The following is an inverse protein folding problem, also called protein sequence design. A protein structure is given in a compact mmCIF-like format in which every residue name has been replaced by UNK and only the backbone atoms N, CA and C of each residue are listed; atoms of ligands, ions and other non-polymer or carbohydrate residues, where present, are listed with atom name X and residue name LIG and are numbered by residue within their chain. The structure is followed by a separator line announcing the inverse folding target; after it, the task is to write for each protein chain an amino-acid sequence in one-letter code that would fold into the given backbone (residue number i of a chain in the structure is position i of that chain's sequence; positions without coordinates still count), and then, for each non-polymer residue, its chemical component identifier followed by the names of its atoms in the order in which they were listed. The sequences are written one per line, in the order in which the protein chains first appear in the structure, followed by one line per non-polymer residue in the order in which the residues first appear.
data_IF_146533932572
#
_entry.id   IF_146533932572
#
_cell.length_a   1.000
_cell.length_b   1.000
_cell.length_c   1.000
_cell.angle_alpha   90.00
_cell.angle_beta   90.00
_cell.angle_gamma   90.00
#
_symmetry.space_group_name_H-M   'P 1'
#
loop_
_entity.id
_entity.type
_entity.pdbx_description
1 polymer ?
#
# COMPACT_ATOMS: atom_id res chain seq x y z
N UNK A 1 38.71 3.23 -36.29
CA UNK A 1 39.57 2.44 -35.03
C UNK A 1 40.22 4.15 -35.01
N UNK A 2 41.04 4.22 -33.89
CA UNK A 2 41.53 5.14 -33.42
C UNK A 2 40.23 6.36 -32.68
N UNK A 3 40.32 6.60 -31.37
CA UNK A 3 40.88 6.84 -30.19
C UNK A 3 41.72 7.78 -30.45
N UNK A 4 41.79 8.65 -29.20
CA UNK A 4 41.70 8.87 -27.47
C UNK A 4 41.94 10.17 -27.14
N UNK A 5 41.29 10.44 -26.17
CA UNK A 5 41.73 11.50 -24.69
C UNK A 5 41.14 12.82 -24.75
N UNK A 6 40.54 13.15 -23.94
CA UNK A 6 40.94 13.43 -21.92
C UNK A 6 41.54 14.74 -21.78
N UNK A 7 41.05 15.65 -21.55
CA UNK A 7 41.29 16.13 -19.80
C UNK A 7 41.96 17.64 -20.08
N UNK A 8 41.87 18.71 -19.64
CA UNK A 8 42.74 19.49 -19.21
C UNK A 8 41.60 20.67 -18.49
N UNK A 9 41.32 20.66 -17.09
CA UNK A 9 41.72 21.48 -16.11
C UNK A 9 42.00 22.75 -16.27
N UNK A 10 41.09 23.30 -15.60
CA UNK A 10 40.96 24.86 -15.01
C UNK A 10 41.01 25.09 -13.55
N UNK A 11 42.41 25.95 -13.62
CA UNK A 11 42.77 26.20 -12.25
C UNK A 11 42.22 27.62 -12.28
N UNK A 12 41.96 28.17 -11.45
CA UNK A 12 42.25 29.70 -10.71
C UNK A 12 41.86 30.27 -9.59
N UNK A 13 42.98 30.29 -8.77
CA UNK A 13 42.94 30.97 -7.03
C UNK A 13 41.76 32.14 -6.40
N UNK A 14 40.93 31.91 -5.55
CA UNK A 14 42.13 31.73 -4.20
C UNK A 14 41.57 33.48 -4.21
N UNK A 15 40.94 33.86 -3.31
CA UNK A 15 41.31 35.04 -1.89
C UNK A 15 40.53 35.75 -1.30
N UNK A 16 40.45 35.25 -0.25
CA UNK A 16 39.72 36.27 0.92
C UNK A 16 39.17 35.49 2.15
N UNK A 17 40.38 35.05 3.74
CA UNK A 17 40.09 34.67 4.99
C UNK A 17 38.53 35.86 5.39
N UNK A 18 38.23 36.02 6.47
CA UNK A 18 38.16 35.24 7.80
C UNK A 18 37.03 35.57 8.55
N UNK A 19 36.86 34.59 9.58
CA UNK A 19 36.55 34.61 10.92
C UNK A 19 34.71 34.70 10.95
N UNK A 20 34.47 33.38 11.65
CA UNK A 20 33.31 33.30 12.95
C UNK A 20 32.41 33.91 13.64
N UNK A 21 31.37 33.51 13.29
CA UNK A 21 30.47 33.78 14.25
C UNK A 21 29.19 32.62 14.87
N UNK A 22 28.65 32.09 15.85
CA UNK A 22 27.87 31.06 16.20
C UNK A 22 26.90 31.84 15.94
N UNK A 23 25.64 30.75 15.12
CA UNK A 23 24.32 31.15 14.96
C UNK A 23 23.73 29.75 15.18
N UNK A 24 23.28 30.03 16.83
CA UNK A 24 21.95 28.86 17.32
C UNK A 24 21.29 29.21 16.23
N UNK A 25 20.79 28.51 14.82
CA UNK A 25 19.66 28.23 14.20
C UNK A 25 18.94 26.89 14.45
N UNK A 26 17.82 27.11 15.18
CA UNK A 26 17.00 26.85 15.30
C UNK A 26 16.66 25.44 13.77
N UNK A 27 16.73 24.27 14.06
CA UNK A 27 16.48 23.55 12.78
C UNK A 27 14.96 23.63 12.28
N UNK A 28 14.95 24.05 11.12
CA UNK A 28 13.60 24.03 10.98
C UNK A 28 13.80 22.29 10.10
N UNK A 29 12.64 21.48 10.96
CA UNK A 29 12.40 20.25 10.71
C UNK A 29 11.80 20.03 9.34
N UNK A 30 12.53 19.82 8.20
CA UNK A 30 12.06 19.46 6.65
C UNK A 30 12.95 18.38 6.55
N UNK A 31 11.79 17.64 5.75
CA UNK A 31 12.44 16.43 4.80
C UNK A 31 12.55 15.17 5.66
N UNK A 32 11.79 13.77 5.63
CA UNK A 32 11.88 12.76 5.39
C UNK A 32 10.86 12.29 4.83
N UNK A 33 10.62 12.92 3.60
CA UNK A 33 10.01 11.73 2.58
C UNK A 33 11.00 11.12 2.19
N UNK A 34 11.28 9.66 2.25
CA UNK A 34 12.01 8.31 1.69
C UNK A 34 11.52 7.19 2.22
N UNK A 35 10.97 6.62 2.56
CA UNK A 35 10.42 5.24 2.85
C UNK A 35 8.94 4.58 2.13
N UNK A 36 9.00 5.44 1.07
CA UNK A 36 7.99 4.25 0.07
C UNK A 36 8.50 3.72 -0.65
N UNK A 37 8.27 2.16 -0.04
CA UNK A 37 8.45 0.87 -0.80
C UNK A 37 8.21 0.50 -1.99
N UNK A 38 8.95 0.33 -2.58
CA UNK A 38 8.96 0.12 -4.18
C UNK A 38 7.41 -0.59 -4.66
N UNK A 39 6.49 0.17 -4.36
CA UNK A 39 5.19 -0.11 -4.77
C UNK A 39 4.82 0.51 -6.49
N UNK A 40 4.59 -0.50 -7.39
CA UNK A 40 3.60 0.09 -8.99
C UNK A 40 4.00 1.19 -9.58
N UNK A 41 5.20 1.27 -10.27
CA UNK A 41 5.05 1.73 -11.58
C UNK A 41 5.08 1.02 -12.90
N UNK A 42 4.26 -0.19 -12.31
CA UNK A 42 4.74 -0.80 -13.96
C UNK A 42 2.86 -1.28 -13.61
N UNK A 43 2.57 -1.43 -12.66
CA UNK A 43 0.79 -2.20 -13.43
C UNK A 43 0.33 -1.04 -13.66
N UNK A 44 0.00 -0.36 -13.37
CA UNK A 44 -0.59 1.32 -14.30
C UNK A 44 -0.53 1.03 -15.65
N UNK A 45 0.79 1.29 -16.01
CA UNK A 45 1.47 1.43 -17.55
C UNK A 45 0.84 0.60 -18.30
N UNK A 46 0.79 -1.30 -18.01
CA UNK A 46 0.38 -2.36 -18.32
C UNK A 46 -1.31 -2.08 -18.43
N UNK A 47 -1.97 -1.27 -17.43
CA UNK A 47 -3.51 -1.35 -17.46
C UNK A 47 -3.85 0.04 -18.35
N UNK A 48 -3.23 0.75 -18.41
CA UNK A 48 -3.07 1.84 -19.82
C UNK A 48 -2.90 1.78 -21.37
N UNK A 49 -2.02 0.50 -21.22
CA UNK A 49 -1.69 -0.30 -22.45
C UNK A 49 -2.70 -1.14 -23.22
N UNK A 50 -3.23 -1.96 -22.38
CA UNK A 50 -4.24 -2.46 -22.24
C UNK A 50 -5.89 -1.77 -23.11
N UNK A 51 -5.90 -1.05 -22.21
CA UNK A 51 -7.23 -0.01 -22.41
C UNK A 51 -7.13 0.28 -23.82
N UNK A 52 -5.94 0.64 -24.62
CA UNK A 52 -5.38 1.12 -26.07
C UNK A 52 -5.99 0.08 -26.83
N UNK A 53 -6.17 -1.31 -26.58
CA UNK A 53 -5.96 -2.10 -27.81
C UNK A 53 -7.98 -1.88 -28.40
N UNK A 54 -7.79 -1.82 -29.07
CA UNK A 54 -9.20 -1.48 -30.10
C UNK A 54 -10.06 -2.34 -30.08
N UNK A 55 -9.72 -2.96 -30.35
CA UNK A 55 -9.97 -4.69 -30.53
C UNK A 55 -11.21 -5.03 -29.15
N UNK A 56 -11.95 -5.56 -28.94
CA UNK A 56 -12.14 -5.89 -27.70
C UNK A 56 -12.03 -7.47 -27.48
N UNK A 57 -12.02 -8.17 -28.12
CA UNK A 57 -11.71 -9.33 -27.76
C UNK A 57 -10.61 -10.09 -27.22
N UNK A 58 -9.49 -9.31 -28.19
CA UNK A 58 -7.91 -9.12 -27.46
C UNK A 58 -7.83 -9.10 -26.25
N UNK A 59 -8.72 -7.25 -26.18
CA UNK A 59 -8.83 -6.61 -24.83
C UNK A 59 -8.90 -6.99 -23.76
N UNK A 60 -10.42 -8.32 -23.88
CA UNK A 60 -10.72 -9.01 -22.75
C UNK A 60 -9.69 -10.39 -22.31
N UNK A 61 -9.24 -10.73 -23.34
CA UNK A 61 -8.14 -12.11 -23.44
C UNK A 61 -7.02 -11.70 -22.48
N UNK A 62 -6.03 -10.43 -22.61
CA UNK A 62 -5.29 -9.64 -22.28
C UNK A 62 -5.30 -9.50 -20.85
N UNK A 63 -7.08 -8.59 -20.51
CA UNK A 63 -7.49 -8.40 -19.15
C UNK A 63 -7.56 -10.26 -18.28
N UNK A 64 -8.36 -10.91 -18.82
CA UNK A 64 -7.94 -11.72 -18.20
C UNK A 64 -6.79 -12.81 -18.14
N UNK A 65 -5.78 -12.93 -18.76
CA UNK A 65 -4.30 -13.31 -18.50
C UNK A 65 -3.77 -12.74 -17.31
N UNK A 66 -3.74 -11.14 -17.62
CA UNK A 66 -3.20 -10.33 -16.46
C UNK A 66 -3.88 -10.63 -15.16
N UNK A 67 -4.87 -10.70 -14.95
CA UNK A 67 -6.14 -11.02 -14.19
C UNK A 67 -5.47 -11.81 -13.53
N UNK A 68 -5.22 -13.50 -14.23
CA UNK A 68 -4.85 -14.89 -13.32
C UNK A 68 -3.63 -14.74 -12.85
N UNK A 69 -2.78 -13.45 -13.52
CA UNK A 69 -1.19 -13.48 -13.24
C UNK A 69 -1.20 -12.77 -11.58
N UNK A 70 -1.88 -11.95 -11.82
CA UNK A 70 -1.96 -10.73 -10.56
C UNK A 70 -2.68 -11.48 -9.66
N UNK A 71 -3.85 -12.70 -9.65
CA UNK A 71 -4.30 -13.18 -8.62
C UNK A 71 -3.49 -14.27 -7.97
N UNK A 72 -2.24 -14.88 -9.22
CA UNK A 72 -1.51 -16.05 -8.70
C UNK A 72 -0.56 -15.41 -7.57
N UNK A 73 -0.66 -14.29 -7.80
CA UNK A 73 0.84 -13.05 -6.94
C UNK A 73 0.30 -13.26 -5.72
N UNK A 74 -1.10 -12.33 -5.55
CA UNK A 74 -1.66 -12.10 -4.52
C UNK A 74 -2.43 -13.39 -3.96
N UNK A 75 -2.32 -13.98 -4.79
CA UNK A 75 -2.79 -15.73 -3.56
C UNK A 75 -1.73 -16.18 -2.95
N UNK A 76 -0.41 -15.96 -3.66
CA UNK A 76 1.12 -16.60 -3.29
C UNK A 76 1.31 -15.38 -1.54
N UNK A 77 1.49 -14.11 -2.02
CA UNK A 77 1.25 -13.22 -1.00
C UNK A 77 0.44 -13.00 -0.04
N UNK A 78 -0.63 -13.47 0.18
CA UNK A 78 -1.70 -14.05 0.75
C UNK A 78 -1.16 -15.02 2.33
N UNK A 79 -1.03 -16.31 1.20
CA UNK A 79 -0.02 -17.38 1.95
C UNK A 79 0.89 -17.11 3.19
N UNK A 80 1.57 -16.40 2.85
CA UNK A 80 3.33 -16.28 2.49
C UNK A 80 2.85 -14.96 3.64
N UNK A 81 1.91 -14.24 4.19
CA UNK A 81 1.34 -13.39 5.04
C UNK A 81 2.15 -12.27 4.89
N UNK A 82 3.04 -11.98 3.63
CA UNK A 82 3.60 -10.38 3.31
C UNK A 82 2.43 -9.77 1.92
N UNK A 83 1.88 -8.81 2.16
CA UNK A 83 1.10 -8.32 1.29
C UNK A 83 0.27 -7.01 2.07
N UNK A 84 0.04 -6.65 1.04
CA UNK A 84 -0.92 -5.31 1.37
C UNK A 84 -2.12 -4.96 -0.15
N UNK A 85 -3.14 -4.82 0.74
CA UNK A 85 -4.43 -4.32 0.19
C UNK A 85 -4.34 -2.94 0.38
N UNK A 86 -4.20 -2.31 -1.12
CA UNK A 86 -4.54 -0.71 -0.89
C UNK A 86 -5.94 -0.65 -1.65
N UNK A 87 -6.28 0.46 -0.72
CA UNK A 87 -7.92 0.65 -1.29
C UNK A 87 -8.24 1.25 -1.77
N UNK A 88 -9.34 1.27 -2.94
CA UNK A 88 -9.88 2.46 -4.31
C UNK A 88 -10.81 3.32 -3.59
N UNK A 89 -11.52 2.28 -2.79
CA UNK A 89 -12.75 2.76 -2.05
C UNK A 89 -12.89 2.38 -0.52
N UNK A 90 -13.64 3.24 0.42
CA UNK A 90 -13.79 3.11 1.72
C UNK A 90 -15.01 2.92 2.25
N UNK A 91 -16.19 1.90 2.36
CA UNK A 91 -17.26 1.89 3.10
C UNK A 91 -17.17 1.58 4.95
N UNK A 92 -17.22 2.69 5.08
CA UNK A 92 -17.65 2.45 6.78
C UNK A 92 -19.68 2.18 7.12
N UNK A 93 -19.70 1.22 7.63
CA UNK A 93 -21.03 0.85 8.45
C UNK A 93 -20.71 0.88 9.93
N UNK A 94 -22.08 1.33 10.70
CA UNK A 94 -23.25 1.36 10.33
C UNK A 94 -23.34 2.28 9.04
N UNK A 95 -23.00 3.67 9.22
CA UNK A 95 -23.17 4.87 8.38
C UNK A 95 -23.64 4.84 6.97
N UNK A 96 -23.43 3.59 6.52
CA UNK A 96 -23.65 3.50 5.22
C UNK A 96 -22.11 4.37 4.08
N UNK A 97 -21.67 5.71 4.74
CA UNK A 97 -20.69 6.29 4.06
C UNK A 97 -19.94 5.52 2.94
N UNK A 98 -19.18 6.22 1.91
CA UNK A 98 -18.51 5.28 1.16
C UNK A 98 -17.70 6.41 0.67
N UNK A 99 -16.52 6.32 0.34
CA UNK A 99 -15.57 7.35 0.48
C UNK A 99 -14.75 6.15 -1.47
N UNK A 100 -15.48 6.36 -2.02
CA UNK A 100 -15.45 6.27 -3.67
C UNK A 100 -14.09 6.27 -4.32
N UNK A 101 -13.26 7.41 -3.81
CA UNK A 101 -11.54 7.73 -4.18
C UNK A 101 -11.03 7.89 -3.12
N UNK A 102 -10.74 6.75 -2.39
CA UNK A 102 -10.15 6.59 -1.32
C UNK A 102 -8.48 6.90 -1.93
N UNK A 103 -8.15 7.43 -1.15
CA UNK A 103 -6.38 7.57 -1.47
C UNK A 103 -5.25 6.48 -0.62
N UNK A 104 -5.18 5.29 -1.65
CA UNK A 104 -4.91 4.15 -1.58
C UNK A 104 -3.19 4.08 -0.75
N UNK A 105 -2.78 5.31 -0.93
CA UNK A 105 -1.49 5.23 0.53
C UNK A 105 -1.85 5.70 1.83
N UNK A 106 -3.35 6.10 2.05
CA UNK A 106 -3.87 6.61 3.23
C UNK A 106 -5.05 5.56 3.46
N UNK A 107 -5.54 4.24 3.10
CA UNK A 107 -6.38 3.30 3.08
C UNK A 107 -5.55 2.16 2.73
N UNK A 108 -5.68 1.47 3.58
CA UNK A 108 -4.52 -0.10 3.13
C UNK A 108 -5.12 -0.99 4.80
N UNK A 109 -4.55 -2.30 4.13
CA UNK A 109 -4.43 -3.46 5.20
C UNK A 109 -3.08 -3.81 4.70
N UNK A 110 -2.06 -3.93 5.26
CA UNK A 110 -0.95 -4.70 5.38
C UNK A 110 -0.37 -5.73 6.51
N UNK A 111 -0.29 -6.75 5.65
CA UNK A 111 0.37 -7.36 6.63
C UNK A 111 1.91 -8.18 6.39
N UNK A 112 2.92 -8.41 7.53
CA UNK A 112 4.05 -8.68 7.41
C UNK A 112 4.14 -9.63 8.42
N UNK A 113 4.44 -10.86 7.97
CA UNK A 113 4.65 -12.22 8.84
C UNK A 113 3.81 -11.98 10.01
N UNK A 114 3.89 -11.73 11.47
CA UNK A 114 2.91 -11.64 12.77
C UNK A 114 2.74 -10.46 12.65
N UNK A 115 3.28 -9.56 11.83
CA UNK A 115 2.31 -7.88 11.98
C UNK A 115 1.85 -7.27 11.55
N UNK A 116 0.85 -6.90 11.51
CA UNK A 116 -0.38 -6.09 10.87
C UNK A 116 -0.61 -4.47 11.04
N UNK A 117 -0.80 -4.10 9.93
CA UNK A 117 -1.64 -2.20 9.91
C UNK A 117 -2.92 -2.35 9.58
N UNK A 118 -3.74 -1.78 9.74
CA UNK A 118 -5.07 -1.10 8.85
C UNK A 118 -5.29 0.54 9.32
N UNK A 119 -4.92 0.77 8.32
CA UNK A 119 -4.93 2.38 8.32
C UNK A 119 -6.41 2.75 7.30
N UNK A 120 -6.55 3.89 7.58
CA UNK A 120 -8.18 4.04 6.69
C UNK A 120 -7.65 5.81 6.73
N UNK A 121 -8.08 6.88 5.95
CA UNK A 121 -8.03 7.92 6.03
C UNK A 121 -9.26 8.67 5.56
N UNK A 122 -10.34 9.31 6.69
CA UNK A 122 -11.24 9.94 6.01
C UNK A 122 -11.07 11.13 5.51
N UNK A 123 -11.30 11.52 4.18
CA UNK A 123 -11.55 12.77 3.77
C UNK A 123 -12.83 13.73 3.33
N UNK A 124 -13.08 14.58 4.54
CA UNK A 124 -14.39 15.40 4.43
C UNK A 124 -14.20 17.01 5.29
N UNK A 125 -14.60 17.80 4.09
CA UNK A 125 -14.54 19.08 3.93
C UNK A 125 -14.91 19.96 5.01
N UNK A 126 -15.54 19.46 6.69
CA UNK A 126 -15.38 19.75 7.15
C UNK A 126 -15.59 19.18 9.03
N UNK A 127 -15.11 20.03 9.93
CA UNK A 127 -14.74 18.92 10.95
C UNK A 127 -15.74 18.56 12.04
N UNK A 128 -16.94 18.62 11.77
CA UNK A 128 -18.18 18.42 12.23
C UNK A 128 -19.91 18.12 11.99
N UNK A 129 -19.61 17.18 10.70
CA UNK A 129 -20.70 16.94 10.11
C UNK A 129 -20.33 15.81 9.82
N UNK A 130 -19.37 14.76 10.03
CA UNK A 130 -19.15 13.14 10.14
C UNK A 130 -17.80 12.51 10.69
N UNK A 131 -17.30 13.30 10.72
CA UNK A 131 -16.22 12.72 12.19
C UNK A 131 -15.74 11.36 11.96
N UNK A 132 -15.56 11.17 10.32
CA UNK A 132 -14.57 10.20 10.10
C UNK A 132 -12.81 10.54 9.83
N UNK A 133 -12.36 10.43 11.26
CA UNK A 133 -10.88 10.79 11.61
C UNK A 133 -10.30 9.74 11.17
N UNK A 134 -8.79 9.73 10.99
CA UNK A 134 -8.32 8.81 10.13
C UNK A 134 -8.26 7.90 11.25
N UNK A 135 -8.09 6.64 10.90
CA UNK A 135 -7.51 5.46 12.05
C UNK A 135 -7.18 4.36 11.50
N UNK A 136 -5.71 4.60 12.51
CA UNK A 136 -4.70 3.58 12.91
C UNK A 136 -4.78 2.37 13.15
N UNK A 137 -5.10 0.87 13.02
CA UNK A 137 -4.63 -0.08 14.00
C UNK A 137 -3.12 -0.70 13.63
N UNK A 138 -2.45 -1.18 14.44
CA UNK A 138 -1.44 -1.95 14.26
C UNK A 138 -1.52 -3.09 15.55
N UNK A 139 -1.06 -4.35 14.89
CA UNK A 139 -0.84 -4.95 15.80
C UNK A 139 -0.36 -6.53 15.22
N UNK A 140 -0.37 -7.57 16.22
CA UNK A 140 0.00 -8.73 16.27
C UNK A 140 -1.23 -9.55 15.45
N UNK A 141 -0.83 -10.10 14.12
CA UNK A 141 -1.55 -11.17 13.74
C UNK A 141 -1.32 -12.51 14.22
N UNK A 142 -2.53 -12.72 14.57
CA UNK A 142 -3.44 -14.07 15.49
C UNK A 142 -3.19 -15.13 14.21
N UNK A 143 -3.62 -16.23 14.44
CA UNK A 143 -3.34 -17.68 13.79
C UNK A 143 -4.70 -17.02 12.62
N UNK A 144 -4.10 -16.70 11.06
CA UNK A 144 -5.21 -16.98 9.90
C UNK A 144 -5.52 -17.64 9.49
N UNK A 145 -6.92 -18.00 9.58
CA UNK A 145 -7.28 -19.08 8.53
C UNK A 145 -7.82 -19.16 7.16
N UNK A 146 -7.96 -19.93 6.27
CA UNK A 146 -7.61 -20.00 5.05
C UNK A 146 -8.61 -20.55 4.50
N UNK A 147 -9.85 -20.47 3.25
CA UNK A 147 -10.27 -20.83 2.63
C UNK A 147 -10.43 -20.81 1.46
N UNK A 148 -11.34 -21.49 0.60
CA UNK A 148 -11.76 -21.44 -0.66
C UNK A 148 -12.66 -22.08 -1.22
N UNK A 149 -13.52 -21.13 -2.39
CA UNK A 149 -14.63 -21.26 -2.60
C UNK A 149 -14.77 -22.51 -3.92
N UNK A 150 -15.48 -23.13 -4.80
CA UNK A 150 -15.66 -23.23 -5.72
C UNK A 150 -15.55 -22.78 -6.89
N UNK A 151 -15.58 -21.37 -6.70
CA UNK A 151 -15.54 -20.54 -7.91
C UNK A 151 -13.67 -20.01 -7.64
N UNK A 152 -13.00 -20.66 -6.94
CA UNK A 152 -11.81 -20.09 -6.63
C UNK A 152 -11.58 -18.92 -6.02
N UNK A 153 -12.51 -18.41 -5.51
CA UNK A 153 -12.11 -16.98 -4.75
C UNK A 153 -11.59 -17.47 -3.25
N UNK A 154 -10.46 -16.69 -2.71
CA UNK A 154 -9.53 -17.55 -1.56
C UNK A 154 -10.40 -16.36 -0.42
N UNK A 155 -10.53 -17.26 1.09
CA UNK A 155 -10.99 -16.30 2.03
C UNK A 155 -9.81 -16.52 3.18
N UNK A 156 -8.94 -15.24 3.48
CA UNK A 156 -8.40 -15.51 4.83
C UNK A 156 -9.22 -14.61 6.20
N UNK A 157 -9.10 -15.36 7.26
CA UNK A 157 -9.95 -14.73 8.05
C UNK A 157 -8.46 -14.35 9.61
N UNK A 158 -8.20 -13.56 10.02
CA UNK A 158 -7.41 -13.44 11.35
C UNK A 158 -7.50 -12.21 11.86
N UNK A 159 -7.62 -12.21 13.67
CA UNK A 159 -7.17 -11.41 14.27
C UNK A 159 -5.98 -10.69 14.64
N UNK A 160 -6.32 -9.08 14.75
CA UNK A 160 -5.08 -8.18 14.71
C UNK A 160 -5.14 -7.79 16.44
N UNK A 161 -4.39 -8.11 17.21
CA UNK A 161 -3.99 -7.41 18.25
C UNK A 161 -3.34 -6.78 18.66
N UNK A 162 -4.13 -5.87 19.29
CA UNK A 162 -2.95 -4.31 19.45
C UNK A 162 -2.88 -4.10 21.27
N UNK A 163 -2.57 -3.37 21.62
CA UNK A 163 -2.24 -2.53 22.93
C UNK A 163 -4.09 -2.29 23.74
N UNK A 164 -4.76 -1.98 22.91
CA UNK A 164 -5.96 -1.26 23.07
C UNK A 164 -7.48 -1.63 22.71
N UNK A 165 -7.02 -2.31 21.72
CA UNK A 165 -8.34 -2.48 20.41
C UNK A 165 -7.44 -4.19 19.89
N UNK A 166 -8.85 -4.83 19.38
CA UNK A 166 -8.52 -6.17 18.90
C UNK A 166 -9.53 -6.09 17.66
N UNK A 167 -9.14 -5.78 16.74
CA UNK A 167 -10.07 -6.42 15.58
C UNK A 167 -10.06 -7.72 14.72
N UNK A 168 -10.99 -8.19 14.09
CA UNK A 168 -11.25 -9.16 13.24
C UNK A 168 -11.07 -8.77 11.86
N UNK A 169 -10.38 -9.69 11.40
CA UNK A 169 -9.90 -8.99 9.62
C UNK A 169 -10.85 -10.29 8.91
N UNK A 170 -11.14 -9.58 7.94
CA UNK A 170 -11.64 -10.84 6.54
C UNK A 170 -11.44 -10.36 5.27
N UNK A 171 -10.71 -11.14 4.44
CA UNK A 171 -10.22 -11.09 3.65
C UNK A 171 -10.73 -11.74 2.17
N UNK A 172 -11.05 -11.25 1.21
CA UNK A 172 -11.65 -11.85 0.06
C UNK A 172 -10.53 -11.81 -1.07
N UNK A 173 -9.92 -12.45 -1.98
CA UNK A 173 -9.51 -12.86 -3.22
C UNK A 173 -10.31 -13.10 -4.09
N UNK A 174 -10.74 -11.79 -5.13
CA UNK A 174 -11.45 -12.65 -5.91
C UNK A 174 -10.59 -13.17 -6.97
N UNK A 175 -11.44 -14.43 -7.38
CA UNK A 175 -10.74 -15.15 -8.76
C UNK A 175 -10.81 -14.90 -9.77
N UNK A 176 -9.35 -14.81 -10.57
CA UNK A 176 -9.09 -14.58 -12.12
C UNK A 176 -8.92 -13.04 -12.07
N UNK A 177 -8.91 -12.51 -11.10
CA UNK A 177 -8.47 -10.67 -10.67
C UNK A 177 -7.18 -11.00 -9.58
N UNK A 178 -6.73 -9.38 -9.67
CA UNK A 178 -5.80 -8.88 -8.50
C UNK A 178 -6.83 -8.08 -7.74
N UNK A 179 -8.20 -8.17 -7.40
CA UNK A 179 -9.24 -6.99 -6.80
C UNK A 179 -9.38 -8.30 -5.66
N UNK A 180 -9.41 -7.55 -4.33
CA UNK A 180 -9.70 -7.70 -3.13
C UNK A 180 -10.58 -7.16 -2.19
N UNK A 181 -11.34 -8.01 -1.41
CA UNK A 181 -11.95 -6.63 -0.43
C UNK A 181 -11.52 -7.12 1.29
N UNK A 182 -11.56 -6.37 1.80
CA UNK A 182 -10.99 -6.22 3.39
C UNK A 182 -12.44 -5.87 4.12
N UNK A 183 -12.95 -6.72 4.97
CA UNK A 183 -13.51 -6.37 6.13
C UNK A 183 -12.83 -6.45 7.53
N UNK A 184 -12.80 -5.09 8.08
CA UNK A 184 -12.49 -4.98 9.79
C UNK A 184 -13.05 -4.64 10.69
N UNK A 185 -12.92 -5.31 11.37
CA UNK A 185 -14.55 -5.03 12.22
C UNK A 185 -13.56 -4.84 13.94
N UNK A 186 -13.83 -3.79 14.79
CA UNK A 186 -12.98 -3.69 15.99
C UNK A 186 -13.98 -4.30 16.84
N UNK A 187 -13.52 -5.49 17.89
CA UNK A 187 -13.93 -5.52 18.79
C UNK A 187 -15.36 -4.94 20.07
N UNK A 188 -14.62 -3.52 19.78
CA UNK A 188 -15.48 -2.50 20.64
C UNK A 188 -16.92 -2.62 19.86
N UNK A 189 -17.14 -2.85 18.65
CA UNK A 189 -18.63 -3.10 18.19
C UNK A 189 -19.33 -1.76 17.70
N UNK A 190 -18.15 -0.72 17.35
CA UNK A 190 -18.54 0.46 16.88
C UNK A 190 -18.87 0.44 15.40
N UNK A 191 -18.72 -0.78 15.07
CA UNK A 191 -19.00 -0.63 13.44
C UNK A 191 -18.12 -1.56 12.51
N UNK A 192 -18.02 -1.65 11.25
CA UNK A 192 -17.22 -2.03 10.61
C UNK A 192 -16.62 -1.36 9.12
N UNK A 193 -15.51 -1.40 8.45
CA UNK A 193 -14.46 -1.02 7.41
C UNK A 193 -14.41 -1.92 6.04
N UNK A 194 -15.19 -1.61 5.29
CA UNK A 194 -14.59 -2.26 4.11
C UNK A 194 -14.14 -1.51 3.17
N UNK A 195 -13.05 -2.45 2.70
CA UNK A 195 -11.83 -1.60 1.77
C UNK A 195 -11.69 -2.77 0.65
N UNK A 196 -11.88 -1.99 -0.56
CA UNK A 196 -11.97 -2.32 -1.91
C UNK A 196 -10.46 -1.93 -2.64
N UNK A 197 -9.81 -2.97 -3.02
CA UNK A 197 -8.83 -2.78 -4.47
C UNK A 197 -8.14 -3.83 -4.62
N UNK A 198 -6.73 -3.26 -4.50
CA UNK A 198 -5.99 -4.43 -5.05
C UNK A 198 -5.00 -5.10 -3.73
N UNK A 199 -4.86 -6.40 -3.81
CA UNK A 199 -4.07 -7.50 -2.93
C UNK A 199 -2.60 -7.88 -3.71
N UNK A 200 -1.43 -6.69 -3.11
CA UNK A 200 -0.10 -6.58 -3.63
C UNK A 200 0.84 -7.50 -2.89
N UNK A 201 1.85 -8.24 -3.45
CA UNK A 201 3.03 -8.70 -2.50
C UNK A 201 3.63 -7.46 -1.93
N UNK A 202 4.12 -7.76 -0.48
CA UNK A 202 4.87 -6.78 -0.29
C UNK A 202 6.22 -7.25 0.34
N UNK A 203 7.04 -6.59 -0.57
CA UNK A 203 8.83 -7.17 -0.08
C UNK A 203 8.91 -6.26 1.56
N UNK A 204 9.54 -7.37 2.35
CA UNK A 204 10.48 -6.85 3.19
C UNK A 204 11.44 -6.13 2.68
N UNK A 205 11.76 -5.06 3.42
CA UNK A 205 12.91 -4.12 3.41
C UNK A 205 14.38 -5.04 3.59
N UNK A 206 14.99 -5.30 2.55
CA UNK A 206 16.20 -6.27 2.92
C UNK A 206 16.79 -5.60 3.72
N UNK A 207 17.50 -6.28 4.79
CA UNK A 207 18.24 -6.27 5.75
C UNK A 207 19.22 -5.06 5.51
N UNK A 208 19.53 -4.20 5.83
CA UNK A 208 20.86 -3.37 6.14
C UNK A 208 21.80 -4.50 6.60
N UNK A 209 22.80 -4.94 6.04
CA UNK A 209 23.69 -4.97 7.22
C UNK A 209 23.96 -4.19 7.66
N UNK A 210 24.48 -4.63 8.52
CA UNK A 210 25.76 -3.38 9.37
C UNK A 210 26.66 -3.42 8.88
N UNK A 211 27.68 -2.24 8.73
CA UNK A 211 28.29 -1.26 7.83
C UNK A 211 29.72 -1.25 9.86
#
# INVERSE_FOLDING_TARGET
MMVKKIVLAFSLMMAGATWCSAQTATAPHSTNQQQSGTIEKRDTVQLVAVDKIKDKNTRKQVKAQLGTMRFQKAARAMREGYFVLMASSVRHSPSGAIDASADEQANFVLVQGHSGVFQTAGRGINPGLNNMGGFTFKGRVGKPTFSSNKKGDLFMNFTLVGSDVNCDVYITLFHGSGDAEATVTPAMGRGSFTLRGKLLPYKQPKPTSPR
#
